data_IF_554677747354
#
_entry.id   IF_554677747354
#
_cell.length_a   1.000
_cell.length_b   1.000
_cell.length_c   1.000
_cell.angle_alpha   90.00
_cell.angle_beta   90.00
_cell.angle_gamma   90.00
#
_symmetry.space_group_name_H-M   'P 1'
#
loop_
_entity.id
_entity.type
_entity.pdbx_description
1 polymer ?
#
# COMPACT_ATOMS: atom_id res chain seq x y z
N UNK A 1 9.75 1.17 11.00
CA UNK A 1 7.80 0.64 10.89
C UNK A 1 8.11 -0.60 10.57
N UNK A 2 6.80 -0.85 10.89
CA UNK A 2 6.84 -2.22 10.92
C UNK A 2 5.59 -2.56 9.90
N UNK A 3 6.00 -3.50 9.02
CA UNK A 3 4.73 -3.93 7.92
C UNK A 3 4.58 -5.34 8.38
N UNK A 4 2.90 -5.74 8.31
CA UNK A 4 2.92 -7.00 8.94
C UNK A 4 2.35 -7.59 7.67
N UNK A 5 1.94 -8.73 7.53
CA UNK A 5 2.08 -10.16 6.34
C UNK A 5 2.68 -10.98 6.37
N UNK A 6 3.03 -11.33 5.09
CA UNK A 6 4.07 -12.37 4.69
C UNK A 6 4.69 -12.24 3.99
N UNK A 7 5.65 -11.24 4.28
CA UNK A 7 7.08 -10.34 3.40
C UNK A 7 7.98 -11.46 3.33
N UNK A 8 8.41 -11.34 2.21
CA UNK A 8 9.66 -11.89 1.64
C UNK A 8 10.71 -11.11 1.65
N UNK A 9 11.02 -9.71 1.63
CA UNK A 9 12.20 -9.23 1.72
C UNK A 9 11.84 -7.41 2.02
N UNK A 10 12.96 -6.91 2.16
CA UNK A 10 12.95 -5.85 2.43
C UNK A 10 12.44 -4.73 1.69
N UNK A 11 11.65 -4.39 0.63
CA UNK A 11 10.81 -3.97 0.22
C UNK A 11 9.67 -4.09 0.08
N UNK A 12 8.75 -4.61 1.02
CA UNK A 12 7.41 -5.22 0.90
C UNK A 12 6.70 -5.60 0.12
N UNK A 13 7.62 -6.61 -0.47
CA UNK A 13 7.19 -7.85 -1.42
C UNK A 13 6.49 -8.93 -0.47
N UNK A 14 5.47 -9.47 -1.40
CA UNK A 14 4.70 -10.76 -0.42
C UNK A 14 4.87 -11.89 -1.18
N UNK A 15 4.03 -12.84 0.01
CA UNK A 15 4.17 -13.91 -1.23
C UNK A 15 3.09 -14.32 -2.10
N UNK A 16 2.13 -12.66 -2.28
CA UNK A 16 1.18 -12.46 -3.41
C UNK A 16 1.54 -12.18 -4.55
N UNK A 17 2.67 -10.61 -4.01
CA UNK A 17 2.86 -10.07 -5.16
C UNK A 17 3.91 -9.64 -4.78
N UNK A 18 5.41 -10.26 -5.89
CA UNK A 18 6.29 -9.97 -5.51
C UNK A 18 7.13 -9.70 -6.80
N UNK A 19 6.85 -8.87 -7.85
CA UNK A 19 7.78 -8.33 -8.87
C UNK A 19 8.74 -7.66 -8.17
N UNK A 20 9.29 -6.97 -9.59
CA UNK A 20 10.27 -5.80 -9.40
C UNK A 20 9.38 -4.61 -8.85
N UNK A 21 8.01 -4.20 -9.21
CA UNK A 21 7.49 -3.22 -8.98
C UNK A 21 6.32 -3.13 -7.79
N UNK A 22 6.33 -4.56 -7.09
CA UNK A 22 5.52 -4.92 -5.95
C UNK A 22 6.37 -4.21 -4.39
N UNK A 23 6.48 -2.78 -4.72
CA UNK A 23 7.39 -1.98 -3.62
C UNK A 23 6.42 -0.80 -2.58
N UNK A 24 5.12 -0.97 -2.32
CA UNK A 24 4.22 -0.26 -1.92
C UNK A 24 3.63 -1.54 -1.01
N UNK A 25 3.43 -0.91 0.55
CA UNK A 25 2.96 -1.24 1.38
C UNK A 25 1.55 -0.03 1.40
N UNK A 26 0.97 -0.71 2.32
CA UNK A 26 -0.86 0.32 2.51
C UNK A 26 -1.00 0.25 3.94
N UNK A 27 -1.17 1.54 4.45
CA UNK A 27 -1.74 1.57 5.63
C UNK A 27 -3.52 1.37 5.64
N UNK A 28 -3.57 0.33 5.88
CA UNK A 28 -5.11 0.07 6.70
C UNK A 28 -6.21 1.18 7.15
N UNK A 29 -7.68 1.34 7.23
CA UNK A 29 -8.24 2.37 7.72
C UNK A 29 -9.07 1.91 8.84
N UNK A 30 -8.95 0.83 8.72
CA UNK A 30 -9.51 -0.44 9.66
C UNK A 30 -8.89 -0.93 11.11
N UNK A 31 -7.25 -0.72 10.64
CA UNK A 31 -6.22 -0.84 11.85
C UNK A 31 -5.25 -0.01 12.15
N UNK A 32 -4.98 0.89 10.95
CA UNK A 32 -3.92 1.90 11.00
C UNK A 32 -2.46 1.20 11.20
N UNK A 33 -2.51 -0.12 10.57
CA UNK A 33 -1.34 -1.20 10.29
C UNK A 33 -1.04 -0.97 8.52
N UNK A 34 0.36 -0.99 8.13
CA UNK A 34 0.65 -1.39 7.04
C UNK A 34 1.05 -3.02 6.87
N UNK A 35 0.00 -3.38 5.38
CA UNK A 35 0.06 -4.56 4.54
C UNK A 35 0.80 -4.69 3.49
N UNK A 36 1.48 -5.50 2.92
CA UNK A 36 2.03 -5.20 1.50
C UNK A 36 0.66 -5.26 0.80
N UNK A 37 -0.15 -6.07 0.83
CA UNK A 37 -1.65 -6.18 -0.12
C UNK A 37 -2.45 -6.80 0.71
N UNK A 38 -4.08 -6.65 0.11
CA UNK A 38 -4.96 -6.74 0.99
C UNK A 38 -5.29 -8.43 1.17
N UNK A 39 -4.66 -9.17 0.86
CA UNK A 39 -4.35 -11.11 1.04
C UNK A 39 -3.54 -10.92 1.98
N UNK A 40 -2.48 -9.91 2.46
CA UNK A 40 -1.81 -10.44 3.72
C UNK A 40 -2.62 -9.97 4.83
N UNK A 41 -3.72 -8.95 4.83
CA UNK A 41 -4.61 -8.05 6.02
C UNK A 41 -5.34 -9.47 6.01
N UNK A 42 -6.17 -9.99 5.26
CA UNK A 42 -7.03 -11.15 5.27
C UNK A 42 -6.66 -12.21 6.21
N UNK A 43 -5.26 -12.36 5.70
CA UNK A 43 -4.25 -13.72 6.59
C UNK A 43 -4.35 -13.43 8.11
N UNK A 44 -3.75 -12.27 8.10
CA UNK A 44 -3.22 -11.87 8.98
C UNK A 44 -4.75 -11.33 10.46
N UNK A 45 -5.81 -11.27 10.24
CA UNK A 45 -6.90 -10.57 10.65
C UNK A 45 -7.96 -11.45 10.10
N UNK A 46 -8.89 -11.17 11.54
CA UNK A 46 -10.43 -11.60 11.46
C UNK A 46 -11.07 -10.35 11.58
N UNK A 47 -11.01 -9.18 11.46
CA UNK A 47 -12.27 -8.57 11.00
C UNK A 47 -12.04 -7.45 9.56
N UNK A 48 -12.80 -7.53 8.73
CA UNK A 48 -13.20 -7.13 7.37
C UNK A 48 -12.48 -5.34 7.39
N UNK A 49 -11.99 -5.71 6.27
CA UNK A 49 -11.18 -4.63 5.54
C UNK A 49 -12.33 -2.98 5.49
N UNK A 50 -11.60 -1.88 5.48
CA UNK A 50 -12.42 -0.91 5.58
C UNK A 50 -11.64 0.13 4.44
N UNK A 51 -12.02 0.84 3.17
CA UNK A 51 -11.54 1.44 2.70
C UNK A 51 -11.43 2.51 3.23
N UNK A 52 -10.33 3.82 2.30
CA UNK A 52 -9.90 5.10 2.79
C UNK A 52 -11.14 6.02 2.45
N UNK A 53 -11.39 6.57 2.93
CA UNK A 53 -12.97 7.89 2.15
C UNK A 53 -12.18 8.58 1.21
N UNK A 54 -12.63 8.96 0.14
CA UNK A 54 -11.95 10.38 0.14
C UNK A 54 -11.64 11.19 0.40
N UNK A 55 -12.38 11.78 1.44
CA UNK A 55 -11.78 13.07 2.09
C UNK A 55 -10.41 13.00 3.25
N UNK A 56 -10.28 12.09 3.08
CA UNK A 56 -9.42 11.35 4.20
C UNK A 56 -8.14 11.18 2.79
N UNK A 57 -8.25 11.42 1.65
CA UNK A 57 -6.70 11.37 0.71
C UNK A 57 -5.69 11.70 1.20
N UNK A 58 -5.75 13.18 2.20
CA UNK A 58 -4.68 13.20 1.84
C UNK A 58 -3.79 12.88 3.84
N UNK A 59 -4.17 11.46 4.07
CA UNK A 59 -3.53 10.74 5.10
C UNK A 59 -2.48 10.26 4.44
N UNK A 60 -1.13 9.96 5.27
CA UNK A 60 -0.19 9.35 4.97
C UNK A 60 -0.43 7.67 5.19
N UNK A 61 -1.04 7.37 4.16
CA UNK A 61 -1.03 5.49 4.30
C UNK A 61 -0.32 5.11 3.15
N UNK A 62 1.06 5.44 2.35
CA UNK A 62 1.47 4.89 0.92
C UNK A 62 2.92 4.47 1.88
N UNK A 63 3.67 3.34 2.03
CA UNK A 63 4.79 3.44 2.41
C UNK A 63 5.63 2.88 0.67
N UNK A 64 6.75 3.58 0.48
CA UNK A 64 7.88 3.21 -0.53
C UNK A 64 8.44 2.20 0.09
N UNK A 65 8.75 0.70 -0.27
CA UNK A 65 9.14 -0.38 0.05
C UNK A 65 10.81 -0.27 -0.11
N UNK A 66 11.24 0.46 -0.91
CA UNK A 66 12.62 1.14 -1.17
C UNK A 66 13.63 1.55 -0.40
N UNK A 67 12.79 3.03 -0.22
CA UNK A 67 13.08 4.36 0.52
C UNK A 67 12.60 4.17 1.92
N UNK A 68 11.33 3.67 1.76
CA UNK A 68 10.79 3.17 3.66
C UNK A 68 10.13 4.83 3.61
N UNK A 69 9.72 5.94 2.39
CA UNK A 69 9.05 6.89 2.65
C UNK A 69 7.77 6.88 2.81
N UNK A 70 7.12 7.70 3.59
CA UNK A 70 5.51 7.38 3.85
C UNK A 70 5.08 8.80 2.81
N UNK A 71 4.06 8.54 2.12
CA UNK A 71 3.65 9.69 1.09
C UNK A 71 1.96 9.91 1.18
N UNK A 72 1.60 10.57 0.81
CA UNK A 72 -0.45 10.26 1.32
C UNK A 72 -0.77 9.76 -0.01
N UNK A 73 -2.06 9.13 0.03
CA UNK A 73 -3.10 8.14 -1.03
C UNK A 73 -3.18 9.15 -2.12
N UNK A 74 -3.36 10.39 -1.69
CA UNK A 74 -3.52 11.41 -2.96
C UNK A 74 -1.95 11.23 -3.81
N UNK A 75 -1.00 11.68 -3.37
CA UNK A 75 0.41 11.44 -3.95
C UNK A 75 0.53 10.66 -4.92
N UNK A 76 -0.14 9.48 -4.01
CA UNK A 76 -0.01 8.12 -4.63
C UNK A 76 -0.84 7.64 -5.93
N UNK A 77 -1.69 7.89 -5.72
CA UNK A 77 -2.62 7.75 -7.55
C UNK A 77 -2.11 9.15 -8.34
N UNK A 78 -1.15 10.32 -8.01
CA UNK A 78 -0.81 10.96 -8.83
C UNK A 78 0.28 10.99 -9.26
N UNK A 79 1.05 9.84 -9.35
CA UNK A 79 2.29 9.59 -9.23
C UNK A 79 2.89 7.70 -9.69
N UNK A 80 3.56 7.90 -10.90
CA UNK A 80 4.33 7.01 -11.39
C UNK A 80 5.36 6.18 -10.57
N UNK A 81 6.26 6.82 -9.31
CA UNK A 81 7.19 6.56 -9.04
C UNK A 81 7.25 7.44 -7.20
N UNK A 82 8.12 6.83 -6.69
CA UNK A 82 8.19 6.95 -5.09
C UNK A 82 9.28 8.95 -5.64
N UNK A 83 8.17 10.25 -4.81
CA UNK A 83 8.90 11.12 -5.34
C UNK A 83 10.65 11.54 -4.51
N UNK A 84 10.95 10.32 -3.82
CA UNK A 84 11.60 10.39 -3.24
C UNK A 84 13.49 9.99 -3.73
N UNK A 85 13.20 8.77 -3.83
CA UNK A 85 14.15 7.18 -4.70
C UNK A 85 13.67 6.95 -5.91
N UNK A 86 12.41 7.75 -6.61
CA UNK A 86 12.27 7.49 -7.88
C UNK A 86 12.19 6.11 -8.17
N UNK A 87 11.96 5.14 -7.47
CA UNK A 87 11.70 3.59 -7.75
C UNK A 87 10.23 3.60 -8.19
N UNK A 88 9.94 3.02 -9.37
CA UNK A 88 8.74 2.80 -9.81
C UNK A 88 8.01 2.01 -9.32
N UNK A 89 6.65 2.12 -9.48
CA UNK A 89 5.19 1.36 -8.95
C UNK A 89 4.74 0.99 -9.71
N UNK A 90 4.21 -0.36 -9.48
CA UNK A 90 3.41 -0.74 -10.47
C UNK A 90 2.27 -0.27 -10.85
N UNK A 91 1.94 -0.39 -12.30
CA UNK A 91 0.83 0.72 -12.89
C UNK A 91 -0.14 -0.55 -12.94
N UNK A 92 -0.19 -1.54 -12.85
CA UNK A 92 -1.11 -2.71 -12.24
C UNK A 92 -1.52 -2.07 -11.08
N UNK A 93 -1.68 -1.27 -9.98
CA UNK A 93 -2.03 -1.27 -8.74
C UNK A 93 -3.43 -0.48 -9.18
N UNK A 94 -3.40 0.05 -10.18
CA UNK A 94 -4.94 1.14 -9.94
C UNK A 94 -5.81 -0.10 -10.64
N UNK A 95 -6.04 -1.29 -11.07
CA UNK A 95 -7.00 -2.01 -10.82
C UNK A 95 -7.04 -2.39 -9.57
N UNK A 96 -6.39 -2.52 -8.60
CA UNK A 96 -6.71 -2.20 -6.73
C UNK A 96 -6.68 -1.56 -6.30
N UNK A 97 -7.12 0.04 -6.35
CA UNK A 97 -7.63 0.99 -5.78
C UNK A 97 -8.88 1.13 -5.44
N UNK A 98 -9.93 0.44 -5.90
CA UNK A 98 -11.28 0.60 -5.40
C UNK A 98 -11.24 -0.38 -4.38
N UNK A 99 -10.23 -1.68 -4.17
CA UNK A 99 -10.05 -2.28 -3.13
C UNK A 99 -9.72 -1.58 -1.72
N UNK A 100 -8.99 -0.74 -1.73
CA UNK A 100 -8.25 0.58 -0.78
C UNK A 100 -8.87 1.29 -0.71
N UNK A 101 -9.08 2.42 -1.64
CA UNK A 101 -9.46 3.54 -1.36
C UNK A 101 -10.86 3.25 -2.03
N UNK A 102 -11.63 4.78 -1.25
CA UNK A 102 -13.19 4.85 -1.85
C UNK A 102 -13.22 5.22 -3.07
N UNK A 103 -13.51 4.52 -3.99
CA UNK A 103 -13.72 5.32 -5.43
C UNK A 103 -15.02 5.75 -6.28
N UNK A 104 -15.27 6.71 -6.93
CA UNK A 104 -16.81 6.96 -7.21
C UNK A 104 -17.04 5.75 -8.68
#
# INVERSE_FOLDING_TARGET
MHIYGSIIDNETRCTHYHTEKDIIAIKFACCNRYYPCYKCHQEATDHVMKKWPKERFDSYAILCGVCHTEMSIENYMNSSQCPVCHARFNDRCELHYPIYFEME
#
